data_IF_309985079725
#
_entry.id   IF_309985079725
#
_cell.length_a   1.000
_cell.length_b   1.000
_cell.length_c   1.000
_cell.angle_alpha   90.00
_cell.angle_beta   90.00
_cell.angle_gamma   90.00
#
_symmetry.space_group_name_H-M   'P 1'
#
loop_
_entity.id
_entity.type
_entity.pdbx_description
1 polymer ?
#
# COMPACT_ATOMS: atom_id res chain seq x y z
N UNK A 1 -20.26 -17.23 -14.31
CA UNK A 1 -19.67 -17.81 -13.24
C UNK A 1 -18.13 -17.03 -13.11
N UNK A 2 -18.47 -16.74 -11.80
CA UNK A 2 -16.86 -15.71 -11.68
C UNK A 2 -16.54 -16.74 -11.02
N UNK A 3 -15.11 -16.20 -11.39
CA UNK A 3 -13.29 -16.84 -10.66
C UNK A 3 -13.61 -16.85 -8.92
N UNK A 4 -12.79 -18.48 -8.83
CA UNK A 4 -12.91 -18.26 -7.25
C UNK A 4 -12.05 -17.37 -6.94
N UNK A 5 -11.96 -16.40 -5.83
CA UNK A 5 -11.04 -15.85 -4.27
C UNK A 5 -9.16 -16.31 -5.10
N UNK A 6 -9.06 -17.83 -5.00
CA UNK A 6 -8.31 -18.81 -5.30
C UNK A 6 -7.67 -18.46 -6.86
N UNK A 7 -8.23 -18.49 -7.49
CA UNK A 7 -8.01 -18.31 -8.83
C UNK A 7 -7.84 -16.72 -9.53
N UNK A 8 -8.34 -15.34 -8.70
CA UNK A 8 -7.67 -14.20 -8.53
C UNK A 8 -6.68 -13.93 -7.91
N UNK A 9 -6.26 -14.93 -6.65
CA UNK A 9 -4.98 -14.47 -6.04
C UNK A 9 -3.68 -15.47 -7.31
N UNK A 10 -4.36 -16.51 -7.65
CA UNK A 10 -3.44 -17.14 -8.73
C UNK A 10 -2.92 -16.71 -9.83
N UNK A 11 -4.32 -15.64 -10.01
CA UNK A 11 -3.77 -14.70 -11.46
C UNK A 11 -2.81 -13.63 -11.17
N UNK A 12 -3.33 -13.04 -10.14
CA UNK A 12 -2.50 -11.80 -9.83
C UNK A 12 -0.77 -12.44 -9.33
N UNK A 13 -0.55 -13.50 -8.88
CA UNK A 13 0.76 -14.25 -8.79
C UNK A 13 1.44 -14.30 -9.96
N UNK A 14 0.86 -15.59 -11.05
CA UNK A 14 1.23 -15.72 -11.91
C UNK A 14 1.02 -14.69 -13.42
N UNK A 15 0.36 -14.11 -13.75
CA UNK A 15 -0.06 -13.15 -14.52
C UNK A 15 0.24 -12.12 -14.40
N UNK A 16 0.16 -11.22 -13.04
CA UNK A 16 -0.25 -9.93 -12.50
C UNK A 16 1.24 -9.24 -12.55
N UNK A 17 1.92 -10.31 -11.35
CA UNK A 17 3.10 -9.57 -10.64
C UNK A 17 4.13 -9.80 -11.53
N UNK A 18 4.95 -10.63 -12.47
CA UNK A 18 5.66 -10.76 -13.10
C UNK A 18 5.98 -9.46 -14.09
N UNK A 19 4.73 -8.96 -14.21
CA UNK A 19 4.30 -7.71 -15.15
C UNK A 19 4.51 -6.27 -14.31
N UNK A 20 4.56 -6.44 -13.23
CA UNK A 20 4.09 -5.61 -12.15
C UNK A 20 5.56 -4.96 -12.04
N UNK A 21 6.09 -3.90 -12.38
CA UNK A 21 6.97 -2.70 -11.64
C UNK A 21 6.63 -2.72 -10.10
N UNK A 22 5.66 -2.15 -9.37
CA UNK A 22 5.45 -2.35 -8.30
C UNK A 22 4.21 -2.69 -8.18
N UNK A 23 4.07 -3.79 -6.96
CA UNK A 23 2.83 -4.45 -6.21
C UNK A 23 2.80 -4.07 -4.51
N UNK A 24 1.58 -3.45 -4.43
CA UNK A 24 1.60 -2.46 -3.14
C UNK A 24 0.43 -3.57 -2.81
N UNK A 25 0.51 -4.35 -1.66
CA UNK A 25 -0.27 -4.96 -0.64
C UNK A 25 -0.08 -4.05 0.79
N UNK A 26 -1.32 -4.52 1.64
CA UNK A 26 -1.35 -4.63 3.15
C UNK A 26 -0.96 -5.77 3.63
N UNK A 27 -0.45 -5.82 4.89
CA UNK A 27 0.20 -6.97 5.64
C UNK A 27 -0.83 -8.36 5.40
N UNK A 28 -1.98 -7.64 5.77
CA UNK A 28 -3.55 -9.04 5.60
C UNK A 28 -3.44 -9.26 4.04
N UNK A 29 -3.87 -8.58 3.00
CA UNK A 29 -3.93 -9.27 2.01
C UNK A 29 -2.42 -10.08 1.07
N UNK A 30 -1.14 -9.62 1.63
CA UNK A 30 -0.62 -10.53 1.44
C UNK A 30 -0.29 -11.51 1.94
N UNK A 31 -0.70 -11.82 3.71
CA UNK A 31 -1.14 -12.74 4.43
C UNK A 31 -1.84 -13.70 3.76
N UNK A 32 -2.92 -13.51 3.07
CA UNK A 32 -4.14 -14.62 2.29
C UNK A 32 -3.27 -14.79 1.42
N UNK A 33 -3.10 -13.93 0.41
CA UNK A 33 -2.19 -14.19 -0.75
C UNK A 33 -1.49 -15.17 -0.50
N UNK A 34 -0.34 -15.69 0.68
CA UNK A 34 0.70 -16.53 0.86
C UNK A 34 -0.14 -17.62 1.40
N UNK A 35 -0.79 -17.82 2.13
CA UNK A 35 -1.95 -19.36 1.96
C UNK A 35 -1.74 -20.18 0.83
N UNK A 36 -1.88 -19.78 -0.13
CA UNK A 36 -1.88 -20.21 -1.34
C UNK A 36 -0.64 -21.08 -2.09
N UNK A 37 0.61 -20.47 -1.45
CA UNK A 37 1.79 -21.44 -1.53
C UNK A 37 3.01 -21.39 -0.63
N UNK A 38 2.15 -20.93 0.61
CA UNK A 38 2.99 -21.49 1.78
C UNK A 38 2.56 -23.10 2.20
N UNK A 39 3.01 -23.85 2.49
CA UNK A 39 3.31 -25.25 2.86
C UNK A 39 2.29 -25.34 3.94
N UNK A 40 0.86 -26.59 3.79
CA UNK A 40 0.42 -26.55 5.28
C UNK A 40 1.12 -26.88 6.35
N UNK A 41 0.98 -25.60 7.69
CA UNK A 41 1.58 -25.87 8.61
C UNK A 41 2.94 -25.28 9.09
N UNK A 42 3.32 -24.57 8.15
CA UNK A 42 4.56 -23.72 7.63
C UNK A 42 4.19 -22.31 8.22
N UNK A 43 4.21 -21.67 9.04
CA UNK A 43 4.49 -20.19 9.02
C UNK A 43 5.38 -19.44 8.48
N UNK A 44 4.97 -18.54 7.26
CA UNK A 44 5.39 -17.46 6.52
C UNK A 44 6.07 -16.43 7.43
N UNK A 45 7.08 -16.02 6.76
CA UNK A 45 7.71 -14.45 7.55
C UNK A 45 7.12 -13.29 6.27
N UNK A 46 7.29 -12.20 6.83
CA UNK A 46 6.74 -11.51 5.68
C UNK A 46 7.80 -10.91 4.18
N UNK A 47 9.60 -11.22 5.00
CA UNK A 47 10.21 -11.46 3.73
C UNK A 47 10.48 -12.34 2.80
N UNK A 48 9.68 -14.13 3.54
CA UNK A 48 9.39 -14.82 2.58
C UNK A 48 8.37 -14.94 1.57
N UNK A 49 7.57 -14.07 2.10
CA UNK A 49 6.01 -14.23 1.25
C UNK A 49 6.29 -13.19 0.04
N UNK A 50 7.00 -11.76 0.16
CA UNK A 50 7.40 -11.21 -0.74
C UNK A 50 8.83 -11.91 -1.70
N UNK A 51 9.40 -12.34 -0.81
CA UNK A 51 10.38 -13.35 -1.83
C UNK A 51 9.48 -13.92 -3.02
N UNK A 52 8.62 -14.57 -2.67
CA UNK A 52 7.91 -15.59 -3.72
C UNK A 52 7.11 -14.45 -4.87
N UNK A 53 6.74 -13.35 -4.76
CA UNK A 53 6.30 -12.10 -5.65
C UNK A 53 7.54 -11.54 -6.49
N UNK A 54 9.08 -11.34 -5.37
CA UNK A 54 9.70 -11.03 -6.49
C UNK A 54 10.70 -11.63 -7.36
N UNK A 55 10.73 -12.87 -6.94
CA UNK A 55 11.09 -14.23 -7.65
C UNK A 55 10.40 -14.75 -8.62
N UNK A 56 9.41 -14.11 -9.24
CA UNK A 56 8.30 -14.00 -10.41
C UNK A 56 8.16 -12.98 -11.37
N UNK A 57 9.46 -11.73 -10.52
CA UNK A 57 9.33 -11.02 -11.43
C UNK A 57 9.17 -9.43 -11.09
N UNK A 58 8.03 -9.66 -10.26
CA UNK A 58 7.84 -7.80 -9.62
C UNK A 58 9.16 -7.17 -8.60
N UNK A 59 9.67 -6.48 -10.01
CA UNK A 59 10.72 -5.27 -9.48
C UNK A 59 10.37 -5.08 -7.68
N UNK A 60 9.41 -4.11 -7.33
CA UNK A 60 9.25 -3.61 -6.02
C UNK A 60 7.56 -4.33 -5.45
N UNK A 61 7.64 -4.76 -4.51
CA UNK A 61 6.58 -5.31 -3.54
C UNK A 61 6.53 -4.04 -2.28
N UNK A 62 5.84 -3.41 -2.48
CA UNK A 62 5.39 -2.41 -1.24
C UNK A 62 4.08 -2.84 0.04
N UNK A 63 4.53 -3.40 1.15
CA UNK A 63 4.07 -4.13 2.10
C UNK A 63 3.62 -2.59 3.08
N UNK A 64 2.24 -2.48 3.30
CA UNK A 64 1.59 -1.42 4.04
C UNK A 64 1.03 -2.20 5.49
N UNK A 65 0.72 -1.02 6.22
CA UNK A 65 0.08 -1.09 7.47
C UNK A 65 0.94 -2.35 8.63
N UNK A 66 1.95 -2.62 8.20
CA UNK A 66 2.80 -3.29 9.69
C UNK A 66 2.77 -1.69 11.14
N UNK A 67 2.89 -2.62 11.85
CA UNK A 67 2.59 -1.97 13.34
C UNK A 67 4.24 -1.33 13.50
N UNK A 68 4.32 -0.31 13.49
CA UNK A 68 5.75 0.44 13.72
C UNK A 68 6.00 0.86 14.92
N UNK A 69 7.15 1.92 15.46
CA UNK A 69 7.43 2.02 16.38
C UNK A 69 6.11 3.09 17.31
N UNK A 70 5.64 2.78 18.56
CA UNK A 70 4.58 3.73 19.13
C UNK A 70 3.20 3.72 18.45
N UNK A 71 2.83 4.35 18.03
CA UNK A 71 1.80 4.87 17.73
C UNK A 71 2.09 5.02 15.34
N UNK A 72 2.61 4.57 15.68
CA UNK A 72 3.13 4.60 13.60
C UNK A 72 2.39 3.34 12.78
N UNK A 73 2.59 3.79 11.76
CA UNK A 73 2.46 2.55 10.96
C UNK A 73 3.67 2.57 10.20
N UNK A 74 3.63 1.07 9.46
CA UNK A 74 5.42 1.12 8.81
C UNK A 74 4.81 0.70 7.52
N UNK A 75 5.58 1.07 6.66
CA UNK A 75 5.48 0.64 5.35
C UNK A 75 6.76 0.14 4.81
N UNK A 76 7.07 -0.87 4.36
CA UNK A 76 8.16 -1.56 3.93
C UNK A 76 8.22 -2.04 2.31
N UNK A 77 9.15 -1.19 1.47
CA UNK A 77 9.09 -1.34 -0.09
C UNK A 77 10.45 -2.62 -0.13
N UNK A 78 10.11 -3.59 -0.71
CA UNK A 78 11.07 -4.17 -0.73
C UNK A 78 11.24 -4.41 -2.24
N UNK A 79 13.00 -4.26 -2.69
CA UNK A 79 13.27 -4.24 -4.02
C UNK A 79 13.66 -5.37 -4.33
N UNK A 80 13.90 -5.94 -5.15
CA UNK A 80 14.89 -7.03 -5.73
C UNK A 80 15.82 -7.00 -5.71
N UNK A 81 16.52 -6.34 -6.23
CA UNK A 81 17.89 -6.11 -6.69
C UNK A 81 18.89 -5.40 -5.27
N UNK A 82 17.91 -3.96 -4.74
CA UNK A 82 18.36 -3.40 -3.74
C UNK A 82 18.31 -3.81 -2.00
N UNK A 83 17.32 -4.28 -1.47
CA UNK A 83 17.04 -4.83 -0.18
C UNK A 83 15.96 -4.40 0.39
N UNK A 84 15.69 -3.94 1.51
CA UNK A 84 14.40 -3.47 1.97
C UNK A 84 14.99 -1.99 2.59
N UNK A 85 13.65 -1.30 1.97
CA UNK A 85 13.37 -0.28 2.83
C UNK A 85 11.91 0.23 3.75
N UNK A 86 12.30 0.84 5.65
CA UNK A 86 11.20 1.08 5.70
C UNK A 86 10.52 2.06 5.79
N UNK A 87 9.63 2.81 5.94
CA UNK A 87 9.15 3.93 6.36
C UNK A 87 8.14 4.26 7.20
N UNK A 88 8.67 4.77 8.28
CA UNK A 88 7.74 4.73 9.55
C UNK A 88 6.84 6.40 9.23
N UNK A 89 4.94 6.14 9.09
CA UNK A 89 4.48 7.54 9.37
C UNK A 89 3.74 7.58 10.33
N UNK A 90 3.15 8.62 10.72
CA UNK A 90 2.19 8.94 11.75
C UNK A 90 0.67 8.51 11.79
N UNK A 91 0.20 7.28 12.40
CA UNK A 91 -1.10 6.43 11.81
C UNK A 91 -2.17 7.86 12.67
N UNK A 92 -3.07 7.54 11.13
CA UNK A 92 -4.01 8.68 11.43
C UNK A 92 -5.42 7.99 11.98
N UNK A 93 -5.93 7.96 13.52
CA UNK A 93 -7.44 7.50 13.48
C UNK A 93 -8.59 7.46 12.88
N UNK A 94 -9.30 6.26 11.86
CA UNK A 94 -10.42 6.75 11.75
C UNK A 94 -10.36 5.68 10.25
N UNK A 95 -11.92 5.45 9.91
CA UNK A 95 -11.58 4.15 9.02
C UNK A 95 -11.99 4.87 7.71
N UNK A 96 -10.80 4.46 6.56
CA UNK A 96 -10.82 5.37 5.68
C UNK A 96 -11.24 4.56 4.38
N UNK A 97 -11.75 4.74 3.35
CA UNK A 97 -11.66 4.41 1.97
C UNK A 97 -11.07 4.93 1.04
N UNK A 98 -9.86 3.97 0.33
CA UNK A 98 -9.33 4.65 -0.53
C UNK A 98 -8.06 4.90 -0.41
N UNK A 99 -7.26 4.69 0.85
CA UNK A 99 -6.14 5.28 1.76
C UNK A 99 -4.73 4.38 0.77
N UNK A 100 -5.01 3.33 0.75
CA UNK A 100 -4.08 2.38 0.00
C UNK A 100 -4.17 2.73 -1.87
N UNK A 101 -5.16 2.98 -2.17
CA UNK A 101 -5.45 3.67 -3.94
C UNK A 101 -4.92 4.71 -4.12
N UNK A 102 -4.89 5.51 -2.64
CA UNK A 102 -4.03 7.14 -3.02
C UNK A 102 -2.68 7.05 -3.08
N UNK A 103 -2.20 5.86 -1.93
CA UNK A 103 -1.04 6.00 -1.82
C UNK A 103 -0.25 5.24 -3.28
N UNK A 104 -0.61 4.21 -3.87
CA UNK A 104 -0.48 3.43 -5.18
C UNK A 104 -0.60 4.52 -6.13
N UNK A 105 -1.37 5.42 -5.72
CA UNK A 105 -1.91 6.23 -7.29
C UNK A 105 -0.63 7.56 -7.24
N UNK A 106 -0.30 7.65 -6.00
CA UNK A 106 0.94 8.87 -5.77
C UNK A 106 1.79 8.21 -6.13
N UNK A 107 2.63 7.24 -5.26
CA UNK A 107 3.77 6.45 -5.67
C UNK A 107 4.10 6.14 -7.61
N UNK A 108 3.08 5.60 -8.74
CA UNK A 108 3.17 5.11 -9.40
C UNK A 108 3.33 7.15 -10.58
N UNK A 109 2.55 7.57 -9.54
CA UNK A 109 2.72 8.81 -10.54
C UNK A 109 3.84 9.26 -10.44
N UNK A 110 4.96 9.42 -9.37
CA UNK A 110 5.74 9.87 -9.21
C UNK A 110 7.19 9.01 -9.59
N UNK A 111 7.24 7.63 -9.60
CA UNK A 111 8.10 6.65 -10.47
C UNK A 111 7.88 6.93 -12.00
N UNK A 112 6.50 7.05 -12.38
CA UNK A 112 5.97 7.28 -13.88
C UNK A 112 6.95 9.09 -14.44
N UNK A 113 7.25 9.73 -13.40
CA UNK A 113 8.28 10.79 -13.82
C UNK A 113 9.76 10.87 -13.46
N UNK A 114 10.46 9.13 -13.73
CA UNK A 114 11.55 8.96 -13.38
C UNK A 114 12.34 9.20 -11.59
N UNK A 115 11.43 9.08 -10.81
CA UNK A 115 11.96 9.31 -9.60
C UNK A 115 11.98 8.18 -9.37
N UNK A 116 13.17 7.93 -8.02
CA UNK A 116 13.65 6.87 -7.71
C UNK A 116 12.16 6.13 -6.44
N UNK A 117 12.56 4.85 -6.70
CA UNK A 117 11.43 4.32 -5.83
C UNK A 117 11.41 4.37 -4.36
N UNK A 118 12.21 4.74 -3.82
CA UNK A 118 12.60 4.99 -2.41
C UNK A 118 11.76 6.56 -2.00
N UNK A 119 12.38 7.32 -2.67
CA UNK A 119 12.03 8.52 -2.95
C UNK A 119 10.46 9.30 -3.45
N UNK A 120 10.45 8.36 -4.47
CA UNK A 120 8.78 8.49 -4.94
C UNK A 120 7.58 8.19 -3.43
N UNK A 121 8.05 6.75 -2.62
CA UNK A 121 7.12 5.92 -2.01
C UNK A 121 7.17 7.49 -0.80
N UNK A 122 8.37 8.22 -0.27
CA UNK A 122 8.69 9.25 0.76
C UNK A 122 7.45 10.38 0.53
N UNK A 123 7.31 10.33 -1.12
CA UNK A 123 6.63 11.67 -1.21
C UNK A 123 5.35 11.37 -1.57
N UNK A 124 5.07 10.13 -1.36
CA UNK A 124 3.70 9.40 -1.70
C UNK A 124 3.16 9.47 -0.30
N UNK A 125 3.88 8.92 0.24
CA UNK A 125 3.25 8.66 1.74
C UNK A 125 3.02 10.54 2.33
N UNK A 126 3.73 11.00 2.15
CA UNK A 126 3.69 12.22 2.88
C UNK A 126 2.27 13.14 2.23
N UNK A 127 2.26 12.86 0.54
CA UNK A 127 0.68 13.44 0.05
C UNK A 127 -0.53 12.63 0.64
N UNK A 128 -0.63 11.03 0.71
CA UNK A 128 -1.36 10.18 1.06
C UNK A 128 -1.95 11.07 2.80
N UNK A 129 -1.08 11.24 3.12
CA UNK A 129 -1.15 11.40 4.93
C UNK A 129 -1.62 13.03 4.61
N UNK A 130 -1.74 14.06 3.95
CA UNK A 130 -2.35 15.40 3.92
C UNK A 130 -3.55 15.30 3.13
N UNK A 131 -3.74 14.05 2.18
CA UNK A 131 -4.93 14.04 1.34
C UNK A 131 -6.21 13.17 2.99
N UNK A 132 -5.00 12.34 3.55
CA UNK A 132 -5.77 11.39 4.74
C UNK A 132 -6.38 12.69 6.07
N UNK A 133 -5.63 13.68 6.15
CA UNK A 133 -6.18 15.07 7.13
C UNK A 133 -6.70 15.59 6.59
N UNK A 134 -7.38 15.75 5.77
CA UNK A 134 -8.55 16.58 4.98
C UNK A 134 -9.42 16.04 4.21
N UNK A 135 -9.25 14.37 4.65
CA UNK A 135 -10.16 13.76 4.54
C UNK A 135 -12.03 13.71 4.69
N UNK A 136 -12.68 13.69 4.10
CA UNK A 136 -14.33 14.24 4.36
C UNK A 136 -15.01 13.07 4.53
N UNK A 137 -16.30 13.28 5.18
CA UNK A 137 -17.40 12.07 5.57
C UNK A 137 -18.62 12.54 4.20
N UNK A 138 -18.89 11.42 3.88
CA UNK A 138 -20.06 11.11 2.92
C UNK A 138 -21.25 10.76 3.26
N UNK A 139 -22.22 11.19 3.98
CA UNK A 139 -23.12 11.13 5.35
C UNK A 139 -22.38 10.30 6.51
N UNK A 140 -22.98 8.45 6.22
CA UNK A 140 -22.68 7.66 7.57
C UNK A 140 -21.67 6.99 7.00
N UNK A 141 -20.97 7.32 5.77
CA UNK A 141 -20.15 6.64 5.20
C UNK A 141 -18.76 6.33 6.22
N UNK A 142 -17.62 5.65 5.40
CA UNK A 142 -16.27 5.62 5.97
C UNK A 142 -15.95 7.33 5.35
N UNK A 143 -14.57 7.56 5.88
CA UNK A 143 -13.77 8.81 5.66
C UNK A 143 -13.06 8.47 4.36
N UNK A 144 -13.32 9.86 3.78
CA UNK A 144 -12.98 9.43 1.76
C UNK A 144 -11.66 10.41 2.02
N UNK A 145 -10.47 10.17 1.39
CA UNK A 145 -9.09 10.93 1.02
C UNK A 145 -10.10 12.08 0.23
N UNK A 146 -8.97 13.54 0.97
CA UNK A 146 -9.14 14.55 -0.27
C UNK A 146 -8.01 14.85 -1.01
N UNK A 147 -8.26 14.37 -2.31
CA UNK A 147 -6.93 14.38 -3.31
C UNK A 147 -6.58 15.75 -3.66
N UNK A 148 -7.76 16.42 -3.58
CA UNK A 148 -7.32 18.13 -3.94
C UNK A 148 -6.99 18.90 -2.95
N UNK A 149 -6.72 18.20 -1.06
CA UNK A 149 -6.41 19.16 -0.58
C UNK A 149 -5.43 20.03 -0.36
N UNK A 150 -4.39 19.98 -1.64
CA UNK A 150 -3.46 21.08 -2.11
C UNK A 150 -3.73 22.00 -3.18
N UNK A 151 -5.15 22.13 -3.38
CA UNK A 151 -5.64 23.41 -4.68
C UNK A 151 -6.36 23.93 -3.30
N UNK A 152 -7.01 23.13 -2.75
CA UNK A 152 -8.43 23.73 -1.78
C UNK A 152 -7.88 24.88 -1.16
N UNK A 153 -8.43 26.02 -0.73
CA UNK A 153 -8.31 26.94 0.45
C UNK A 153 -8.66 26.20 1.46
N UNK A 154 -7.36 26.72 2.30
CA UNK A 154 -7.78 25.85 3.87
C UNK A 154 -8.28 26.52 4.61
N UNK A 155 -8.95 27.17 4.72
CA UNK A 155 -10.00 27.92 5.32
C UNK A 155 -11.41 27.54 6.26
N UNK A 156 -12.26 26.49 5.26
CA UNK A 156 -13.14 25.77 5.35
C UNK A 156 -13.24 24.79 6.07
N UNK A 157 -12.71 23.49 6.14
CA UNK A 157 -12.77 22.08 7.17
C UNK A 157 -11.87 22.60 7.95
N UNK A 158 -13.60 22.02 9.08
CA UNK A 158 -13.89 22.06 10.12
C UNK A 158 -13.24 20.51 10.43
N UNK A 159 -12.21 20.74 11.41
CA UNK A 159 -11.77 19.05 11.50
C UNK A 159 -12.94 18.33 12.40
N UNK A 160 -13.11 17.30 11.96
CA UNK A 160 -14.05 16.42 12.18
C UNK A 160 -13.78 15.92 13.73
N UNK A 161 -13.65 16.12 14.90
CA UNK A 161 -13.99 16.11 16.17
C UNK A 161 -14.80 14.64 16.14
#
# INVERSE_FOLDING_TARGET
SGMSDEDIVASIRQILAPQATVLQLSQSELGRMAELWREAGVEGSLETDVAELTARGCQYVLVTGTAGSGHKRTNTLFDRDEGVTTLDWQHLPGHFLGAGCTLSGALVALMARGMDAVEALRLAQEYTYGALLHAQRFGMGKLVPNRFYRLLPQDGIKKAS
#
